data_IF_160970076305
#
_entry.id   IF_160970076305
#
_cell.length_a   1.000
_cell.length_b   1.000
_cell.length_c   1.000
_cell.angle_alpha   90.00
_cell.angle_beta   90.00
_cell.angle_gamma   90.00
#
_symmetry.space_group_name_H-M   'P 1'
#
loop_
_entity.id
_entity.type
_entity.pdbx_description
1 polymer ?
#
# COMPACT_ATOMS: atom_id res chain seq x y z
N UNK A 1 -2.08 27.43 11.95
CA UNK A 1 -2.45 29.20 11.75
C UNK A 1 -4.17 29.04 12.08
N UNK A 2 -4.50 29.84 12.66
CA UNK A 2 -6.35 30.20 12.37
C UNK A 2 -7.38 31.24 11.77
N UNK A 3 -8.02 30.58 10.88
CA UNK A 3 -8.92 30.99 9.80
C UNK A 3 -9.79 30.48 8.73
N UNK A 4 -10.08 30.39 7.64
CA UNK A 4 -11.22 30.09 6.86
C UNK A 4 -9.73 30.25 5.67
N UNK A 5 -9.86 28.86 4.38
CA UNK A 5 -9.18 28.90 3.22
C UNK A 5 -7.82 29.94 3.25
N UNK A 6 -7.28 29.62 4.36
CA UNK A 6 -5.83 29.81 4.47
C UNK A 6 -4.53 28.92 4.26
N UNK A 7 -3.78 29.52 3.61
CA UNK A 7 -2.35 29.20 2.76
C UNK A 7 -1.31 29.38 4.21
N UNK A 8 -0.39 28.12 3.95
CA UNK A 8 0.65 28.16 4.86
C UNK A 8 1.65 28.70 3.92
N UNK A 9 2.59 28.22 2.65
CA UNK A 9 3.00 28.97 1.84
C UNK A 9 2.66 28.60 0.33
N UNK A 10 2.51 29.58 -0.47
CA UNK A 10 2.03 30.17 -2.19
C UNK A 10 2.67 30.48 -2.49
N UNK A 11 2.69 30.02 -3.60
CA UNK A 11 3.63 30.36 -4.65
C UNK A 11 2.84 30.52 -6.05
N UNK A 12 2.97 31.60 -6.60
CA UNK A 12 2.02 32.33 -8.21
C UNK A 12 3.15 32.42 -8.89
N UNK A 13 3.36 31.76 -10.45
CA UNK A 13 3.98 31.99 -11.02
C UNK A 13 3.38 33.09 -12.37
N UNK A 14 4.17 32.87 -13.11
CA UNK A 14 3.97 33.94 -14.82
C UNK A 14 3.18 33.08 -16.00
N UNK A 15 3.08 31.42 -15.46
CA UNK A 15 2.40 30.66 -16.51
C UNK A 15 3.80 30.22 -17.53
N UNK A 16 4.48 29.79 -16.89
CA UNK A 16 5.70 28.80 -16.78
C UNK A 16 6.25 28.43 -16.05
N UNK A 17 6.40 27.09 -16.42
CA UNK A 17 7.24 26.03 -15.44
C UNK A 17 8.81 26.08 -15.30
N UNK A 18 9.69 27.05 -16.40
CA UNK A 18 10.79 27.24 -16.48
C UNK A 18 11.42 28.39 -16.01
N UNK A 19 10.56 29.51 -15.40
CA UNK A 19 10.89 31.30 -15.55
C UNK A 19 9.51 31.57 -14.84
N UNK A 20 8.82 30.55 -13.67
CA UNK A 20 8.24 31.55 -12.81
C UNK A 20 9.31 32.09 -11.83
N UNK A 21 8.24 32.43 -10.66
CA UNK A 21 9.24 32.68 -9.55
C UNK A 21 9.54 31.31 -8.92
N UNK A 22 10.38 30.88 -8.42
CA UNK A 22 11.15 29.96 -7.04
C UNK A 22 11.09 30.17 -6.23
N UNK A 23 10.72 29.55 -5.06
CA UNK A 23 10.76 29.21 -3.61
C UNK A 23 11.68 28.16 -3.50
N UNK A 24 12.84 28.36 -2.59
CA UNK A 24 13.70 27.30 -1.97
C UNK A 24 13.18 27.37 -0.39
N UNK A 25 12.24 26.57 -0.05
CA UNK A 25 12.32 26.86 1.55
C UNK A 25 13.30 25.32 2.29
N UNK A 26 13.66 25.49 3.72
CA UNK A 26 14.21 24.53 4.17
C UNK A 26 13.97 24.59 5.64
N UNK A 27 13.60 22.99 6.02
CA UNK A 27 13.38 22.96 7.25
C UNK A 27 11.82 23.91 7.86
N UNK A 28 11.09 23.92 6.86
CA UNK A 28 9.90 24.46 7.28
C UNK A 28 9.04 23.94 8.58
N UNK A 29 8.64 24.54 9.52
CA UNK A 29 7.43 23.67 10.07
C UNK A 29 5.99 24.59 9.98
N UNK A 30 5.09 24.39 8.66
CA UNK A 30 3.65 24.52 8.52
C UNK A 30 2.61 23.99 9.30
N UNK A 31 2.19 24.34 10.31
CA UNK A 31 0.89 24.26 11.42
C UNK A 31 -0.06 25.09 10.67
N UNK A 32 -1.01 24.33 10.04
CA UNK A 32 -2.42 24.46 9.65
C UNK A 32 -3.68 23.97 10.42
N UNK A 33 -3.47 23.25 11.48
CA UNK A 33 -4.54 22.59 12.03
C UNK A 33 -5.65 23.57 13.04
N UNK A 34 -5.12 24.99 13.16
CA UNK A 34 -6.14 25.36 13.37
C UNK A 34 -7.20 25.95 12.33
N UNK A 35 -6.79 25.88 11.64
CA UNK A 35 -7.74 26.32 9.77
C UNK A 35 -8.23 25.63 9.54
N UNK A 36 -9.86 25.88 8.99
CA UNK A 36 -10.50 24.88 8.15
C UNK A 36 -10.30 25.98 7.18
N UNK A 37 -10.94 24.55 5.81
CA UNK A 37 -10.36 24.62 4.41
C UNK A 37 -8.88 25.11 4.00
N UNK A 38 -7.79 24.92 4.72
CA UNK A 38 -6.56 25.32 4.70
C UNK A 38 -6.01 24.55 3.91
N UNK A 39 -4.62 24.95 3.00
CA UNK A 39 -3.96 24.51 2.45
C UNK A 39 -2.12 24.72 3.27
N UNK A 40 -1.35 24.03 3.25
CA UNK A 40 -0.34 23.55 3.99
C UNK A 40 0.69 24.88 2.68
N UNK A 41 1.15 23.58 1.71
CA UNK A 41 1.72 24.13 0.08
C UNK A 41 0.95 24.39 -0.74
N UNK A 42 0.50 25.71 -1.38
CA UNK A 42 -0.41 25.54 -2.89
C UNK A 42 0.29 26.21 -3.72
N UNK A 43 0.56 25.70 -5.19
CA UNK A 43 1.55 26.22 -5.98
C UNK A 43 0.88 26.22 -7.59
N UNK A 44 0.59 27.59 -7.89
CA UNK A 44 -0.16 27.81 -9.17
C UNK A 44 0.51 28.53 -10.80
N UNK A 45 0.00 28.43 -11.31
CA UNK A 45 0.23 29.33 -12.28
C UNK A 45 1.87 29.19 -13.24
N UNK A 46 2.19 28.31 -12.49
CA UNK A 46 3.39 27.94 -13.21
C UNK A 46 4.48 27.95 -12.01
N UNK A 47 4.27 28.69 -10.84
CA UNK A 47 4.89 28.69 -9.88
C UNK A 47 5.89 27.80 -9.14
N UNK A 48 6.63 27.72 -8.80
CA UNK A 48 7.80 26.54 -8.14
C UNK A 48 8.42 26.60 -6.78
N UNK A 49 7.87 25.61 -5.95
CA UNK A 49 8.26 25.74 -4.52
C UNK A 49 9.22 24.31 -4.43
N UNK A 50 10.67 24.43 -3.64
CA UNK A 50 11.31 23.81 -3.70
C UNK A 50 11.48 23.67 -2.13
N UNK A 51 11.10 21.81 -1.54
CA UNK A 51 11.56 22.14 -0.20
C UNK A 51 12.33 21.39 0.27
N UNK A 52 13.27 21.16 1.84
CA UNK A 52 14.27 20.70 1.71
C UNK A 52 14.77 20.88 2.78
N UNK A 53 15.55 19.41 3.81
CA UNK A 53 15.74 19.34 5.07
C UNK A 53 14.31 19.02 6.05
N UNK A 54 14.33 19.15 7.27
CA UNK A 54 13.40 18.52 7.91
C UNK A 54 12.21 19.40 8.33
N UNK A 55 11.60 18.75 6.84
CA UNK A 55 9.89 19.50 7.08
C UNK A 55 8.55 19.12 7.40
N UNK A 56 8.03 19.82 8.00
CA UNK A 56 6.41 19.29 8.40
C UNK A 56 5.67 20.36 8.25
N UNK A 57 4.56 19.41 7.67
CA UNK A 57 3.48 20.19 7.30
C UNK A 57 2.16 19.52 7.71
N UNK A 58 1.31 20.52 8.17
CA UNK A 58 0.26 19.39 9.05
C UNK A 58 -1.14 20.19 8.83
N UNK A 59 -2.16 19.90 8.34
CA UNK A 59 -3.93 20.41 8.44
C UNK A 59 -4.50 19.61 9.09
N UNK A 60 -5.83 19.87 9.03
CA UNK A 60 -7.05 18.73 9.73
C UNK A 60 -7.55 18.34 8.60
N UNK A 61 -8.68 17.50 9.19
CA UNK A 61 -9.01 16.41 7.39
C UNK A 61 -9.75 17.16 6.75
N UNK A 62 -10.25 18.34 6.88
CA UNK A 62 -10.98 19.18 5.57
C UNK A 62 -10.07 20.33 5.06
N UNK A 63 -9.01 19.80 4.90
CA UNK A 63 -7.58 20.81 4.66
C UNK A 63 -6.64 19.84 3.68
N UNK A 64 -5.95 20.52 2.86
CA UNK A 64 -4.97 20.00 1.92
C UNK A 64 -3.65 20.44 2.16
N UNK A 65 -2.87 19.17 2.62
CA UNK A 65 -1.04 19.61 3.08
C UNK A 65 -0.39 20.23 2.00
N UNK A 66 -0.14 19.71 0.53
CA UNK A 66 0.19 19.62 -0.72
C UNK A 66 -0.67 20.17 -1.98
N UNK A 67 -0.96 20.91 -2.28
CA UNK A 67 -2.01 21.35 -3.10
C UNK A 67 -1.12 21.83 -4.37
N UNK A 68 -1.65 21.86 -6.03
CA UNK A 68 -1.82 22.14 -7.39
C UNK A 68 -2.65 22.06 -7.58
N UNK A 69 -3.31 23.15 -7.64
CA UNK A 69 -4.76 23.28 -8.33
C UNK A 69 -4.36 24.03 -9.83
N UNK A 70 -6.01 22.83 -10.08
CA UNK A 70 -6.50 23.18 -11.21
C UNK A 70 -6.75 25.12 -11.42
N UNK A 71 -6.17 25.25 -12.61
CA UNK A 71 -6.05 26.73 -13.17
C UNK A 71 -7.06 27.27 -13.86
N UNK A 72 -7.75 27.86 -14.36
CA UNK A 72 -8.07 28.08 -15.84
C UNK A 72 -8.54 29.55 -15.86
N UNK A 73 -8.33 30.78 -17.50
CA UNK A 73 -8.96 31.58 -17.39
C UNK A 73 -9.46 31.45 -18.75
N UNK A 74 -11.14 31.74 -18.48
CA UNK A 74 -12.15 31.37 -19.59
C UNK A 74 -12.05 30.26 -19.73
N UNK A 75 -11.76 29.43 -20.95
CA UNK A 75 -11.78 28.39 -21.47
C UNK A 75 -10.28 27.40 -21.41
N UNK A 76 -9.65 28.46 -21.12
CA UNK A 76 -7.91 28.10 -21.37
C UNK A 76 -7.95 27.31 -19.97
N UNK A 77 -7.25 26.16 -20.20
CA UNK A 77 -6.12 25.61 -18.85
C UNK A 77 -4.86 26.60 -18.71
N UNK A 78 -4.72 26.77 -17.55
CA UNK A 78 -3.36 27.68 -16.97
C UNK A 78 -2.44 26.10 -16.45
N UNK A 79 -1.22 26.45 -16.46
CA UNK A 79 -0.06 25.58 -15.84
C UNK A 79 -1.09 26.01 -14.13
N UNK A 80 -0.49 24.79 -13.28
CA UNK A 80 -1.36 24.87 -12.10
C UNK A 80 0.74 24.69 -11.61
N UNK A 81 1.17 24.08 -11.11
CA UNK A 81 2.63 24.18 -9.89
C UNK A 81 3.43 23.30 -10.03
N UNK A 82 5.07 23.32 -9.54
CA UNK A 82 5.86 22.60 -9.16
C UNK A 82 6.09 22.74 -7.83
N UNK A 83 5.64 21.46 -7.19
CA UNK A 83 6.17 21.58 -5.88
C UNK A 83 7.48 20.31 -5.76
N UNK A 84 8.60 20.39 -5.74
CA UNK A 84 9.72 19.39 -4.94
C UNK A 84 9.55 19.29 -3.60
N UNK A 85 9.65 18.46 -3.22
CA UNK A 85 10.48 18.05 -1.78
C UNK A 85 11.32 16.77 -1.67
N UNK A 86 12.75 17.19 -0.87
CA UNK A 86 14.01 16.50 -0.44
C UNK A 86 13.72 16.88 1.32
N UNK A 87 14.31 15.46 1.85
CA UNK A 87 14.80 15.39 3.29
C UNK A 87 13.98 14.72 3.87
N UNK A 88 13.58 14.56 4.91
CA UNK A 88 12.92 13.89 6.45
C UNK A 88 11.39 15.12 6.33
N UNK A 89 10.41 14.45 5.68
CA UNK A 89 9.37 15.40 5.88
C UNK A 89 8.25 14.75 6.78
N UNK A 90 7.41 14.97 7.15
CA UNK A 90 6.48 15.03 8.31
C UNK A 90 5.14 15.22 7.56
N UNK A 91 4.05 14.68 6.79
CA UNK A 91 3.19 15.39 6.34
C UNK A 91 1.94 14.94 6.73
N UNK A 92 0.85 15.71 7.39
CA UNK A 92 -0.37 15.68 7.73
C UNK A 92 -1.20 15.71 6.78
N UNK A 93 -2.00 15.43 6.30
CA UNK A 93 -3.44 15.85 5.50
C UNK A 93 -3.01 15.65 4.40
N UNK A 94 -3.96 15.75 2.95
CA UNK A 94 -3.44 15.05 1.67
C UNK A 94 -2.82 15.61 0.89
N UNK A 95 -2.42 15.11 0.11
CA UNK A 95 -1.07 15.48 -1.35
C UNK A 95 -2.30 15.31 -2.51
N UNK A 96 -2.51 16.91 -3.04
CA UNK A 96 -3.57 16.81 -4.47
C UNK A 96 -2.99 17.46 -5.12
N UNK A 97 -2.58 16.78 -6.21
CA UNK A 97 -3.10 17.78 -8.13
C UNK A 97 -3.94 17.63 -8.51
N UNK A 98 -4.62 18.59 -8.42
CA UNK A 98 -5.91 18.61 -9.63
C UNK A 98 -5.08 19.31 -10.97
N UNK A 99 -4.43 19.57 -10.83
CA UNK A 99 -3.93 20.75 -12.17
C UNK A 99 -2.90 20.01 -12.99
N UNK A 100 -2.67 21.15 -14.11
CA UNK A 100 -1.60 20.64 -14.73
C UNK A 100 -0.09 21.05 -14.10
N UNK A 101 0.33 20.22 -13.67
CA UNK A 101 1.19 20.37 -12.89
C UNK A 101 2.35 19.10 -11.85
N UNK A 102 3.14 19.10 -11.24
CA UNK A 102 4.00 17.99 -10.95
C UNK A 102 4.10 18.36 -9.30
N UNK A 103 4.10 17.38 -8.49
CA UNK A 103 4.32 16.62 -7.16
C UNK A 103 5.54 15.71 -7.22
N UNK A 104 6.81 16.10 -6.97
CA UNK A 104 7.67 15.03 -6.58
C UNK A 104 8.34 15.15 -4.99
N UNK A 105 8.07 14.30 -4.28
CA UNK A 105 8.59 13.91 -3.41
C UNK A 105 9.82 12.95 -2.66
N UNK A 106 10.75 13.24 -2.41
CA UNK A 106 11.85 12.05 -2.08
C UNK A 106 11.79 12.10 -0.83
N UNK A 107 11.23 11.40 0.33
CA UNK A 107 11.05 11.24 1.40
C UNK A 107 12.34 10.79 2.24
N UNK A 108 13.12 10.99 2.92
CA UNK A 108 14.45 10.82 3.57
C UNK A 108 13.79 9.86 4.85
N UNK A 109 14.92 8.86 5.30
CA UNK A 109 14.63 7.89 6.36
C UNK A 109 13.91 8.48 7.59
N UNK A 110 12.78 7.72 8.15
CA UNK A 110 12.33 8.50 9.12
C UNK A 110 11.17 9.52 9.01
N UNK A 111 10.84 9.95 7.64
CA UNK A 111 9.58 10.58 6.88
C UNK A 111 8.59 9.80 7.65
N UNK A 112 7.50 10.36 7.58
CA UNK A 112 5.92 10.25 8.05
C UNK A 112 5.11 11.00 6.60
N UNK A 113 4.38 10.32 6.38
CA UNK A 113 2.81 10.54 5.78
C UNK A 113 1.64 9.92 6.13
N UNK A 114 0.63 11.04 6.65
CA UNK A 114 -0.55 10.32 6.85
C UNK A 114 -1.77 11.29 6.05
N UNK A 115 -2.44 10.43 5.46
CA UNK A 115 -3.39 11.05 4.51
C UNK A 115 -3.61 10.09 3.06
N UNK A 116 -4.30 10.78 1.97
CA UNK A 116 -4.61 10.40 0.85
C UNK A 116 -3.83 11.14 -0.28
N UNK A 117 -3.57 10.61 -1.64
CA UNK A 117 -3.15 11.03 -2.83
C UNK A 117 -4.20 11.64 -3.69
N UNK A 118 -4.02 12.37 -4.59
CA UNK A 118 -5.24 12.53 -5.67
C UNK A 118 -4.37 13.03 -7.13
N UNK A 119 -4.87 12.89 -8.11
CA UNK A 119 -4.31 13.23 -8.92
C UNK A 119 -5.23 13.39 -10.34
N UNK A 120 -5.54 14.21 -11.18
CA UNK A 120 -6.57 14.44 -12.08
C UNK A 120 -6.10 14.08 -13.62
N UNK A 121 -6.49 12.75 -13.50
CA UNK A 121 -6.09 12.38 -15.07
C UNK A 121 -6.48 12.75 -16.41
N UNK A 122 -7.92 13.39 -15.92
CA UNK A 122 -8.42 14.05 -17.51
C UNK A 122 -7.09 14.93 -18.13
N UNK A 123 -6.28 15.68 -17.59
CA UNK A 123 -5.56 16.26 -18.07
C UNK A 123 -4.43 15.89 -18.84
N UNK A 124 -4.15 14.19 -18.44
CA UNK A 124 -2.82 13.39 -18.60
C UNK A 124 -3.45 12.73 -20.33
N UNK A 125 -5.04 12.71 -20.35
CA UNK A 125 -5.90 12.11 -21.46
C UNK A 125 -5.62 13.36 -22.61
N UNK A 126 -5.27 14.82 -22.06
CA UNK A 126 -5.39 15.79 -23.34
C UNK A 126 -3.83 16.23 -23.52
N UNK A 127 -2.96 15.67 -23.03
CA UNK A 127 -1.51 16.13 -23.42
C UNK A 127 -1.03 16.78 -21.99
N UNK A 128 -1.50 16.68 -20.86
CA UNK A 128 -0.99 17.79 -20.10
C UNK A 128 -1.09 16.91 -19.01
N UNK A 129 0.44 17.48 -18.40
CA UNK A 129 0.97 16.32 -17.39
C UNK A 129 0.24 16.95 -15.96
N UNK A 130 -0.62 15.79 -14.77
CA UNK A 130 -0.67 16.07 -13.73
C UNK A 130 0.04 14.99 -13.55
N UNK A 131 0.95 15.09 -12.88
CA UNK A 131 1.73 14.42 -12.04
C UNK A 131 1.92 14.23 -10.68
N UNK A 132 2.05 13.42 -9.81
CA UNK A 132 2.39 13.06 -8.75
C UNK A 132 3.23 11.93 -8.18
N UNK A 133 4.43 12.04 -7.81
CA UNK A 133 5.43 11.01 -7.51
C UNK A 133 6.03 10.84 -5.93
N UNK A 134 6.01 9.62 -5.75
CA UNK A 134 6.47 9.96 -4.32
C UNK A 134 7.60 8.46 -4.02
N UNK A 135 8.72 9.12 -3.45
CA UNK A 135 9.88 7.95 -3.47
C UNK A 135 10.13 8.39 -1.50
N UNK A 136 9.82 6.78 -1.57
CA UNK A 136 9.75 6.91 0.42
C UNK A 136 11.04 5.94 0.57
N UNK A 137 12.14 6.76 1.23
CA UNK A 137 13.30 5.58 2.03
C UNK A 137 13.25 4.64 2.95
N UNK A 138 14.19 3.79 2.92
CA UNK A 138 14.11 3.01 4.82
C UNK A 138 13.40 3.95 5.88
N UNK A 139 12.54 3.02 6.66
CA UNK A 139 12.03 3.95 8.20
C UNK A 139 11.51 4.48 7.64
N UNK A 140 11.18 5.26 6.55
CA UNK A 140 9.98 6.20 6.11
C UNK A 140 8.49 5.37 6.58
N UNK A 141 7.57 6.29 6.45
CA UNK A 141 6.17 5.43 6.77
C UNK A 141 4.81 6.62 6.25
N UNK A 142 4.31 5.57 5.15
CA UNK A 142 3.02 6.37 4.93
C UNK A 142 1.84 5.34 5.20
N UNK A 143 0.68 6.05 5.69
CA UNK A 143 -0.25 5.77 5.87
C UNK A 143 -1.39 6.12 5.27
N UNK A 144 -1.75 5.25 4.55
CA UNK A 144 -2.94 5.24 2.92
C UNK A 144 -4.33 5.40 4.04
N UNK A 145 -4.78 6.42 3.93
CA UNK A 145 -6.05 7.31 4.71
C UNK A 145 -7.75 6.74 4.01
N UNK A 146 -7.80 7.08 2.30
CA UNK A 146 -8.28 6.84 1.34
C UNK A 146 -7.86 6.80 0.00
N UNK A 147 -8.68 6.17 -0.77
CA UNK A 147 -8.38 5.98 -2.11
C UNK A 147 -7.08 6.77 -3.05
N UNK A 148 -6.10 6.21 -2.86
CA UNK A 148 -4.82 7.06 -3.62
C UNK A 148 -4.43 7.40 -4.07
N UNK A 149 -4.47 7.68 -5.93
CA UNK A 149 -4.21 7.81 -7.52
C UNK A 149 -3.05 8.50 -7.26
N UNK A 150 -1.79 7.89 -7.46
CA UNK A 150 -0.60 8.50 -7.72
C UNK A 150 0.13 8.28 -9.28
N UNK A 151 1.14 9.32 -9.73
CA UNK A 151 1.58 8.79 -10.88
C UNK A 151 3.04 7.70 -10.86
N UNK A 152 3.47 7.54 -9.83
CA UNK A 152 4.53 6.60 -9.21
C UNK A 152 4.80 6.64 -7.94
N UNK A 153 5.16 5.71 -7.40
CA UNK A 153 5.79 4.94 -5.45
C UNK A 153 6.91 4.35 -6.30
N UNK A 154 8.08 4.62 -5.48
CA UNK A 154 9.27 3.87 -5.11
C UNK A 154 9.39 3.87 -3.51
N UNK A 155 9.45 2.60 -3.12
CA UNK A 155 9.27 2.51 -1.26
C UNK A 155 10.10 1.72 -1.15
N UNK A 156 11.10 2.12 0.11
CA UNK A 156 11.94 1.42 0.52
C UNK A 156 11.16 1.32 1.96
N UNK A 157 10.24 1.76 2.42
CA UNK A 157 9.88 1.86 3.99
C UNK A 157 8.69 1.17 4.49
N UNK A 158 7.22 1.44 4.82
CA UNK A 158 6.37 1.17 5.01
C UNK A 158 5.47 2.08 4.44
N UNK A 159 4.75 0.88 3.60
CA UNK A 159 3.10 1.85 3.16
C UNK A 159 1.94 0.80 3.88
N UNK A 160 1.30 1.53 5.09
CA UNK A 160 0.11 1.02 5.70
C UNK A 160 -1.42 1.31 5.08
N UNK A 161 -2.04 0.47 4.57
CA UNK A 161 -3.47 0.93 3.67
C UNK A 161 -4.40 0.72 5.24
N UNK A 162 -4.88 1.44 5.25
CA UNK A 162 -6.13 1.63 6.53
C UNK A 162 -7.37 1.16 5.93
N UNK A 163 -8.48 0.24 6.44
CA UNK A 163 -9.59 -0.04 6.86
C UNK A 163 -10.11 1.01 5.24
N UNK A 164 -10.67 0.27 4.42
CA UNK A 164 -11.34 0.32 3.00
C UNK A 164 -10.61 1.63 2.03
N UNK A 165 -9.55 1.91 2.74
CA UNK A 165 -8.31 2.38 1.52
C UNK A 165 -8.11 1.79 0.66
N UNK A 166 -7.47 2.11 -0.95
CA UNK A 166 -6.96 1.48 -1.52
C UNK A 166 -5.94 2.55 -2.28
N UNK A 167 -4.79 1.75 -3.11
CA UNK A 167 -3.33 2.87 -3.74
C UNK A 167 -3.63 2.32 -5.17
N UNK A 168 -3.59 3.76 -6.11
CA UNK A 168 -3.23 2.81 -7.69
C UNK A 168 -2.59 3.96 -8.04
N UNK A 169 -0.96 3.62 -8.26
CA UNK A 169 0.13 3.93 -8.96
C UNK A 169 0.35 3.53 -10.56
N UNK A 170 0.42 4.23 -11.41
CA UNK A 170 0.77 4.41 -12.38
C UNK A 170 2.41 3.35 -12.49
N UNK A 171 3.15 3.51 -11.94
CA UNK A 171 4.26 2.63 -11.41
C UNK A 171 4.57 2.36 -10.31
N UNK A 172 4.59 1.28 -9.58
CA UNK A 172 4.82 1.11 -8.19
C UNK A 172 6.11 -0.05 -7.99
N UNK A 173 6.78 0.54 -7.30
CA UNK A 173 8.20 -0.57 -7.15
C UNK A 173 8.20 -0.21 -5.48
N UNK A 174 8.32 -1.70 -4.82
CA UNK A 174 8.10 -2.18 -3.47
C UNK A 174 10.15 -2.42 -3.52
N UNK A 175 10.76 -2.14 -3.13
CA UNK A 175 12.38 -2.73 -2.69
C UNK A 175 12.68 -3.71 -1.57
N UNK A 176 13.42 -4.24 -1.60
CA UNK A 176 13.90 -5.04 -0.93
C UNK A 176 13.50 -4.69 1.00
N UNK A 177 13.63 -3.97 1.36
CA UNK A 177 13.11 -3.19 2.60
C UNK A 177 11.80 -2.59 2.84
N UNK A 178 10.95 -2.83 1.64
CA UNK A 178 9.78 -2.36 1.57
C UNK A 178 8.86 -2.85 2.89
N UNK A 179 8.13 -2.55 3.72
CA UNK A 179 6.82 -3.24 4.09
C UNK A 179 5.42 -2.68 3.88
N UNK A 180 4.73 -3.57 3.46
CA UNK A 180 2.72 -3.15 3.19
C UNK A 180 2.23 -3.98 3.72
N UNK A 181 1.33 -3.08 4.31
CA UNK A 181 0.59 -3.60 5.66
C UNK A 181 -1.07 -3.31 4.86
N UNK A 182 -1.48 -4.64 5.13
CA UNK A 182 -3.32 -4.57 4.94
C UNK A 182 -3.52 -5.05 5.17
N UNK A 183 -4.99 -4.79 5.84
CA UNK A 183 -5.83 -5.32 6.17
C UNK A 183 -7.37 -5.91 5.48
N UNK A 184 -7.23 -7.33 5.28
CA UNK A 184 -8.08 -7.79 4.08
C UNK A 184 -9.75 -7.79 4.79
N UNK A 185 -9.81 -7.04 5.65
CA UNK A 185 -11.46 -6.38 6.44
C UNK A 185 -11.88 -5.48 5.36
N UNK A 186 -11.06 -4.79 4.31
CA UNK A 186 -11.84 -4.15 3.72
C UNK A 186 -12.88 -4.28 2.64
N UNK A 187 -13.87 -4.05 2.39
CA UNK A 187 -15.25 -4.10 1.66
C UNK A 187 -15.18 -4.67 0.25
N UNK A 188 -14.04 -3.78 -0.35
CA UNK A 188 -13.19 -4.36 -1.43
C UNK A 188 -12.81 -5.68 -1.72
N UNK A 189 -12.98 -6.33 -0.28
CA UNK A 189 -12.18 -8.01 -0.52
C UNK A 189 -13.51 -8.67 -0.49
N UNK A 190 -14.42 -8.80 -0.05
CA UNK A 190 -15.67 -8.71 0.77
C UNK A 190 -16.26 -9.75 -0.40
N UNK A 191 -15.81 -10.01 -1.47
CA UNK A 191 -16.17 -11.13 -2.32
C UNK A 191 -14.81 -11.31 -3.39
N UNK A 192 -14.50 -12.68 -4.25
CA UNK A 192 -14.04 -12.91 -5.17
C UNK A 192 -13.83 -11.96 -6.65
N UNK A 193 -15.17 -11.23 -6.67
CA UNK A 193 -15.03 -10.08 -7.46
C UNK A 193 -15.06 -8.79 -7.40
N UNK A 194 -14.75 -8.67 -5.99
CA UNK A 194 -14.38 -7.44 -5.67
C UNK A 194 -13.09 -6.98 -6.37
N UNK A 195 -12.74 -5.28 -6.00
CA UNK A 195 -11.80 -5.22 -6.75
C UNK A 195 -10.56 -4.58 -5.79
N UNK A 196 -9.37 -5.46 -6.36
CA UNK A 196 -7.86 -5.44 -5.60
C UNK A 196 -7.82 -4.31 -4.97
N UNK A 197 -7.32 -4.44 -3.59
CA UNK A 197 -6.96 -2.85 -2.68
C UNK A 197 -5.62 -1.92 -3.51
N UNK A 198 -4.48 -2.52 -4.30
CA UNK A 198 -3.66 -2.34 -4.99
C UNK A 198 -3.97 -2.41 -6.33
N UNK A 199 -3.90 -1.17 -7.32
CA UNK A 199 -3.90 -1.50 -8.95
C UNK A 199 -3.32 -0.94 -9.32
N UNK A 200 -2.34 -0.73 -10.82
CA UNK A 200 -1.33 0.03 -11.17
C UNK A 200 -1.18 -0.27 -12.65
N UNK A 201 -0.29 0.53 -13.17
CA UNK A 201 0.26 0.05 -14.78
C UNK A 201 1.27 -0.74 -15.08
N UNK A 202 2.00 -0.77 -14.05
CA UNK A 202 3.32 -1.48 -14.15
C UNK A 202 3.81 -1.79 -12.15
N UNK A 203 3.90 -2.68 -12.02
CA UNK A 203 4.20 -3.41 -10.59
C UNK A 203 5.62 -4.38 -10.47
N UNK A 204 6.57 -3.50 -9.44
CA UNK A 204 7.32 -4.45 -9.25
C UNK A 204 7.26 -4.82 -8.12
N UNK A 205 7.24 -6.55 -7.40
CA UNK A 205 7.38 -6.39 -6.06
C UNK A 205 8.70 -6.90 -5.25
N UNK A 206 8.91 -6.67 -4.07
CA UNK A 206 10.24 -7.19 -3.11
C UNK A 206 9.57 -6.69 -2.04
N UNK A 207 10.38 -7.01 -0.93
CA UNK A 207 10.34 -7.00 0.47
C UNK A 207 9.29 -7.50 1.26
N UNK A 208 8.43 -7.35 2.17
CA UNK A 208 7.76 -7.89 3.09
C UNK A 208 5.98 -7.39 3.06
N UNK A 209 5.23 -8.31 2.86
CA UNK A 209 3.74 -8.42 3.11
C UNK A 209 3.38 -8.98 4.47
N UNK A 210 2.74 -8.10 4.79
CA UNK A 210 2.11 -8.35 6.35
C UNK A 210 0.71 -7.98 6.15
N UNK A 211 -0.19 -9.20 6.61
CA UNK A 211 -1.79 -9.17 6.14
C UNK A 211 -2.32 -9.52 7.82
N UNK A 212 -3.53 -8.20 7.98
CA UNK A 212 -4.40 -8.49 8.80
C UNK A 212 -5.48 -8.92 8.59
N UNK A 213 -5.85 -10.60 9.06
CA UNK A 213 -7.46 -11.10 8.50
C UNK A 213 -8.66 -10.84 9.61
N UNK A 214 -8.55 -9.73 10.40
CA UNK A 214 -9.70 -9.29 11.12
C UNK A 214 -11.07 -9.67 11.09
N UNK A 215 -11.30 -9.43 9.58
CA UNK A 215 -12.60 -9.36 9.06
C UNK A 215 -12.60 -10.61 8.88
N UNK A 216 -12.07 -12.07 8.68
CA UNK A 216 -12.63 -13.39 8.05
C UNK A 216 -12.26 -13.62 6.74
N UNK A 217 -11.55 -12.18 6.22
CA UNK A 217 -11.67 -12.53 4.79
C UNK A 217 -11.43 -14.04 3.81
N UNK A 218 -10.55 -14.30 4.08
CA UNK A 218 -10.10 -16.26 4.40
C UNK A 218 -11.08 -16.87 4.72
N UNK A 219 -11.98 -16.86 5.20
CA UNK A 219 -13.09 -17.46 5.77
C UNK A 219 -12.11 -18.63 6.40
N UNK A 220 -11.20 -19.14 7.06
CA UNK A 220 -9.94 -20.27 7.72
C UNK A 220 -11.56 -20.90 8.92
N UNK A 221 -12.32 -20.57 9.37
CA UNK A 221 -12.83 -20.83 10.21
C UNK A 221 -13.68 -21.92 9.77
N UNK A 222 -13.81 -21.37 8.61
CA UNK A 222 -15.66 -22.59 8.21
C UNK A 222 -14.62 -23.68 7.53
N UNK A 223 -13.89 -23.92 7.48
CA UNK A 223 -12.37 -25.41 6.74
C UNK A 223 -12.77 -26.12 7.54
N UNK A 224 -13.53 -27.38 7.11
CA UNK A 224 -13.23 -29.00 7.87
C UNK A 224 -12.56 -29.47 7.15
N UNK A 225 -11.70 -29.53 5.46
CA UNK A 225 -11.47 -30.63 5.14
C UNK A 225 -10.64 -29.59 3.92
N UNK A 226 -9.43 -30.38 3.67
CA UNK A 226 -8.27 -30.00 2.59
C UNK A 226 -9.12 -29.77 1.17
N UNK A 227 -10.18 -30.57 0.99
CA UNK A 227 -11.09 -30.66 0.01
C UNK A 227 -11.70 -29.10 -0.31
N UNK A 228 -12.10 -28.25 0.36
CA UNK A 228 -12.39 -27.19 0.51
C UNK A 228 -11.30 -26.18 0.28
N UNK A 229 -9.87 -26.52 0.40
CA UNK A 229 -8.82 -25.41 -0.01
C UNK A 229 -8.73 -25.50 -1.54
N UNK A 230 -9.11 -26.17 -2.60
CA UNK A 230 -9.29 -26.38 -3.90
C UNK A 230 -10.16 -25.44 -4.51
N UNK A 231 -11.71 -25.55 -3.85
CA UNK A 231 -12.41 -24.93 -3.95
C UNK A 231 -13.08 -23.47 -3.52
N UNK A 232 -12.14 -23.10 -2.44
CA UNK A 232 -11.87 -21.97 -2.11
C UNK A 232 -11.19 -20.62 -2.70
N UNK A 233 -12.00 -19.53 -2.81
CA UNK A 233 -11.43 -18.19 -3.74
C UNK A 233 -10.52 -17.78 -3.34
N UNK A 234 -9.32 -17.14 -3.74
CA UNK A 234 -7.93 -16.72 -3.90
C UNK A 234 -8.62 -15.13 -3.97
N UNK A 235 -7.88 -14.43 -3.08
CA UNK A 235 -8.11 -13.03 -2.83
C UNK A 235 -6.77 -12.24 -4.02
N UNK A 236 -7.52 -11.61 -4.98
CA UNK A 236 -6.85 -10.92 -5.92
C UNK A 236 -6.57 -9.68 -4.95
N UNK A 237 -5.08 -9.54 -4.30
CA UNK A 237 -4.44 -8.33 -3.95
C UNK A 237 -4.08 -7.10 -4.40
N UNK A 238 -3.76 -7.48 -5.75
CA UNK A 238 -2.75 -6.57 -6.25
C UNK A 238 -3.97 -7.14 -7.94
N UNK A 239 -3.45 -5.88 -8.68
CA UNK A 239 -4.08 -6.49 -10.38
C UNK A 239 -3.35 -5.27 -11.06
N UNK A 240 -2.94 -4.93 -12.26
CA UNK A 240 -2.17 -4.36 -12.68
C UNK A 240 -2.04 -4.05 -14.16
N UNK A 241 -1.99 -3.74 -15.07
CA UNK A 241 -2.13 -3.49 -16.75
C UNK A 241 -1.24 -4.29 -17.15
N UNK A 242 0.11 -4.21 -16.84
CA UNK A 242 1.18 -5.69 -17.11
C UNK A 242 1.30 -6.84 -16.33
N UNK A 243 2.83 -7.55 -16.52
CA UNK A 243 2.51 -8.73 -15.67
C UNK A 243 3.41 -8.29 -14.75
N UNK A 244 3.60 -8.22 -13.40
CA UNK A 244 4.35 -8.43 -12.37
C UNK A 244 5.59 -8.84 -12.56
N UNK A 245 6.16 -7.58 -11.87
CA UNK A 245 7.89 -8.08 -12.19
C UNK A 245 7.66 -8.42 -10.97
N UNK A 246 9.15 -9.57 -10.01
CA UNK A 246 9.99 -9.39 -8.94
C UNK A 246 8.58 -10.71 -8.39
N UNK A 247 8.61 -10.73 -6.88
CA UNK A 247 7.78 -11.58 -6.15
C UNK A 247 7.98 -10.71 -4.61
N UNK A 248 7.03 -10.96 -3.82
CA UNK A 248 7.08 -10.17 -1.99
C UNK A 248 8.12 -11.45 -1.72
N UNK A 249 9.29 -11.00 -0.67
CA UNK A 249 10.20 -11.65 -0.54
C UNK A 249 9.69 -12.40 1.22
N UNK A 250 9.07 -11.84 1.34
CA UNK A 250 8.30 -12.61 3.05
C UNK A 250 6.64 -12.81 3.22
N UNK A 251 6.18 -13.12 3.89
CA UNK A 251 4.18 -12.66 3.93
C UNK A 251 4.33 -12.88 5.15
N UNK A 252 3.60 -12.53 5.91
CA UNK A 252 3.29 -12.74 7.61
C UNK A 252 1.93 -11.93 7.70
N UNK A 253 1.62 -12.54 8.75
CA UNK A 253 0.07 -12.57 9.52
C UNK A 253 0.00 -12.35 11.17
N UNK A 254 -0.71 -10.90 11.15
CA UNK A 254 -1.08 -10.61 13.06
C UNK A 254 -1.86 -11.62 13.81
N UNK A 255 -2.44 -12.75 12.97
CA UNK A 255 -3.38 -13.62 13.69
C UNK A 255 -2.61 -15.05 14.17
N UNK A 256 -2.85 -15.34 15.36
CA UNK A 256 -2.89 -16.25 16.16
C UNK A 256 -3.62 -17.38 16.31
N UNK A 257 -4.68 -17.15 15.41
CA UNK A 257 -6.32 -17.68 14.90
C UNK A 257 -6.37 -18.64 14.07
N UNK A 258 -4.86 -18.22 13.03
CA UNK A 258 -4.55 -19.69 11.64
C UNK A 258 -4.64 -20.86 12.48
N UNK A 259 -4.92 -22.20 12.23
CA UNK A 259 -4.53 -23.43 12.92
C UNK A 259 -3.34 -23.84 12.48
N UNK A 260 -2.60 -24.14 13.14
CA UNK A 260 -0.94 -24.68 12.64
C UNK A 260 -0.91 -25.13 11.53
N UNK A 261 -1.80 -26.52 11.14
CA UNK A 261 -2.47 -27.32 9.88
C UNK A 261 -2.71 -26.40 8.90
N UNK A 262 -2.31 -25.15 8.76
CA UNK A 262 -2.64 -24.18 7.83
C UNK A 262 -2.57 -22.80 7.55
N UNK A 263 -1.69 -22.66 6.91
CA UNK A 263 -0.80 -21.41 6.41
C UNK A 263 -1.82 -20.75 4.74
N UNK A 264 -1.57 -19.16 5.59
CA UNK A 264 -2.10 -18.24 4.19
C UNK A 264 -0.49 -18.18 3.33
N UNK A 265 -0.41 -18.19 1.78
CA UNK A 265 0.44 -18.18 1.13
C UNK A 265 0.08 -16.82 0.19
N UNK A 266 1.10 -16.32 -0.80
CA UNK A 266 0.88 -15.34 -1.30
C UNK A 266 1.51 -15.48 -2.76
N UNK A 267 1.19 -15.42 -3.72
CA UNK A 267 1.86 -16.11 -5.37
C UNK A 267 1.62 -14.92 -6.68
N UNK A 268 2.21 -14.50 -7.25
CA UNK A 268 1.88 -14.44 -8.81
C UNK A 268 0.78 -15.48 -9.44
N UNK A 269 -0.50 -15.37 -9.64
CA UNK A 269 -1.18 -15.89 -10.32
C UNK A 269 -0.38 -16.80 -11.46
N UNK A 270 -0.84 -18.09 -11.48
CA UNK A 270 -0.52 -18.62 -12.61
C UNK A 270 -0.86 -18.82 -14.13
N UNK A 271 -2.35 -18.78 -13.79
CA UNK A 271 -3.21 -18.23 -14.81
C UNK A 271 -3.23 -16.76 -15.37
N UNK A 272 -2.84 -15.84 -14.43
CA UNK A 272 -2.61 -14.29 -14.67
C UNK A 272 -1.85 -13.24 -14.58
N UNK A 273 -0.06 -13.23 -14.65
CA UNK A 273 0.89 -12.93 -14.43
C UNK A 273 0.22 -11.67 -14.09
N UNK A 274 -0.64 -10.90 -14.53
CA UNK A 274 -0.94 -9.18 -13.27
C UNK A 274 -1.54 -8.84 -12.03
N UNK A 275 -1.62 -10.49 -11.59
CA UNK A 275 -2.46 -10.79 -10.12
C UNK A 275 -1.84 -11.03 -9.58
N UNK A 276 -1.50 -10.72 -7.90
CA UNK A 276 -0.88 -11.26 -7.17
C UNK A 276 -1.83 -12.10 -5.71
N UNK A 277 -1.99 -12.58 -5.63
CA UNK A 277 -3.30 -13.42 -4.95
C UNK A 277 -2.42 -13.86 -3.53
N UNK A 278 -3.93 -14.15 -2.39
CA UNK A 278 -3.32 -14.76 -1.08
C UNK A 278 -4.29 -15.74 -1.11
N UNK A 279 -4.00 -16.80 -0.82
CA UNK A 279 -4.83 -17.87 -0.47
C UNK A 279 -4.26 -18.51 0.71
N UNK A 280 -4.98 -19.78 1.07
CA UNK A 280 -5.12 -20.28 2.54
C UNK A 280 -5.06 -21.83 1.84
N UNK A 281 -3.68 -22.70 2.55
CA UNK A 281 -3.06 -23.51 2.24
C UNK A 281 -2.85 -24.72 3.08
N UNK A 282 -2.51 -25.81 2.75
CA UNK A 282 -1.93 -26.86 4.36
C UNK A 282 -0.51 -26.33 4.43
N UNK A 283 -0.11 -26.65 5.55
CA UNK A 283 1.48 -26.07 6.35
C UNK A 283 2.33 -27.50 6.00
N UNK A 284 1.65 -28.37 5.65
CA UNK A 284 2.90 -29.54 5.06
C UNK A 284 3.00 -28.89 3.54
N UNK A 285 2.34 -27.77 2.58
CA UNK A 285 2.69 -27.85 1.24
C UNK A 285 3.29 -26.41 1.13
N UNK A 286 3.13 -25.49 2.29
CA UNK A 286 3.51 -24.37 2.61
C UNK A 286 4.89 -23.89 1.97
N UNK A 287 4.97 -23.15 1.33
CA UNK A 287 6.47 -22.29 0.94
C UNK A 287 7.47 -23.38 -0.30
N UNK A 288 6.19 -24.30 -0.93
CA UNK A 288 6.56 -24.89 -2.42
C UNK A 288 6.58 -24.01 -3.39
N UNK A 289 5.71 -23.13 -3.22
CA UNK A 289 5.02 -21.88 -4.29
C UNK A 289 4.99 -20.63 -3.98
N UNK A 290 5.58 -19.66 -3.55
CA UNK A 290 5.38 -18.32 -3.47
C UNK A 290 6.28 -17.86 -1.97
N UNK A 291 5.53 -17.03 -1.50
CA UNK A 291 5.89 -16.55 -0.22
C UNK A 291 4.25 -17.09 1.14
N UNK A 292 5.41 -17.67 2.32
CA UNK A 292 3.92 -17.74 2.87
C UNK A 292 4.12 -17.27 4.34
N UNK A 293 3.15 -17.09 4.95
CA UNK A 293 2.98 -17.18 6.54
C UNK A 293 3.73 -17.80 7.29
N UNK A 294 3.56 -18.89 7.20
CA UNK A 294 4.03 -19.87 8.24
C UNK A 294 5.17 -20.34 7.72
N UNK A 295 6.21 -21.49 7.98
CA UNK A 295 6.91 -22.05 7.46
C UNK A 295 6.49 -23.73 6.96
N UNK A 296 6.68 -24.78 6.59
CA UNK A 296 5.93 -26.10 6.11
C UNK A 296 6.34 -26.60 7.43
N UNK A 297 5.76 -27.32 7.54
CA UNK A 297 5.93 -28.33 9.10
C UNK A 297 4.89 -29.04 9.34
N UNK A 298 4.98 -30.80 10.05
CA UNK A 298 3.90 -31.50 9.71
C UNK A 298 3.49 -31.53 11.15
N UNK A 299 4.21 -30.79 11.85
CA UNK A 299 2.55 -30.54 12.74
C UNK A 299 1.27 -30.26 13.12
N UNK A 300 0.23 -30.82 13.14
CA UNK A 300 -0.89 -30.71 13.24
C UNK A 300 -1.79 -30.67 14.30
N UNK A 301 -2.31 -29.72 15.31
CA UNK A 301 -2.86 -30.27 16.42
C UNK A 301 -4.31 -29.46 16.30
N UNK A 302 -5.49 -29.86 16.68
CA UNK A 302 -6.85 -29.62 16.80
C UNK A 302 -7.00 -29.31 17.84
N UNK A 303 -7.67 -28.32 17.81
CA UNK A 303 -8.51 -28.23 19.23
C UNK A 303 -9.25 -29.09 19.79
N UNK A 304 -9.84 -29.25 21.03
CA UNK A 304 -10.82 -30.12 21.42
C UNK A 304 -12.03 -30.06 21.15
N UNK A 305 -12.66 -30.97 20.53
CA UNK A 305 -13.51 -31.28 19.84
C UNK A 305 -14.03 -30.75 18.12
N UNK A 306 -12.93 -30.22 17.81
CA UNK A 306 -13.11 -29.72 16.62
C UNK A 306 -12.37 -30.95 15.60
N UNK A 307 -12.81 -30.61 14.16
CA UNK A 307 -12.34 -32.24 13.50
C UNK A 307 -12.21 -31.07 11.93
N UNK A 308 -10.95 -31.59 11.16
CA UNK A 308 -10.37 -31.55 10.05
C UNK A 308 -9.83 -32.73 9.47
N UNK A 309 -10.66 -32.65 8.01
CA UNK A 309 -10.37 -34.17 7.41
C UNK A 309 -9.18 -33.60 6.47
N UNK A 310 -8.53 -34.49 6.19
CA UNK A 310 -7.46 -34.52 5.15
C UNK A 310 -7.60 -35.28 4.01
N UNK A 311 -8.22 -35.09 2.74
CA UNK A 311 -8.70 -36.37 1.56
C UNK A 311 -7.26 -36.46 1.38
N UNK A 312 -6.51 -35.38 0.66
CA UNK A 312 -5.58 -35.65 -0.25
C UNK A 312 -4.10 -36.26 0.35
N UNK A 313 -3.52 -37.27 -0.66
CA UNK A 313 -2.54 -37.68 -0.01
C UNK A 313 -1.35 -36.67 0.62
N UNK A 314 -0.53 -37.19 1.85
CA UNK A 314 0.45 -36.17 2.02
C UNK A 314 1.97 -36.76 1.34
N UNK A 315 1.92 -36.35 0.58
CA UNK A 315 3.54 -36.65 -0.46
C UNK A 315 4.45 -36.37 0.36
N UNK A 316 5.59 -36.31 0.27
CA UNK A 316 6.79 -36.06 1.35
C UNK A 316 7.27 -35.24 0.25
N UNK A 317 7.78 -33.80 0.75
CA UNK A 317 8.75 -32.55 0.33
C UNK A 317 9.54 -32.28 0.59
N UNK A 318 10.32 -31.35 0.03
CA UNK A 318 11.41 -30.78 0.88
C UNK A 318 11.60 -30.61 2.20
N UNK A 319 12.69 -30.45 3.33
CA UNK A 319 12.78 -30.37 4.15
C UNK A 319 12.84 -28.91 4.44
N UNK A 320 12.34 -28.11 5.30
CA UNK A 320 12.13 -26.40 5.70
C UNK A 320 13.10 -25.94 6.32
N UNK A 321 13.48 -25.47 6.54
CA UNK A 321 15.13 -24.98 6.74
C UNK A 321 15.04 -23.89 7.92
N UNK A 322 13.67 -23.33 7.74
CA UNK A 322 12.66 -22.34 8.66
C UNK A 322 12.13 -23.49 9.80
N UNK A 323 11.69 -24.17 9.67
CA UNK A 323 11.20 -24.77 10.72
C UNK A 323 11.82 -26.39 11.02
N UNK A 324 12.78 -26.44 10.28
CA UNK A 324 13.57 -27.76 10.64
C UNK A 324 12.87 -29.01 10.55
N UNK A 325 11.81 -28.90 9.58
CA UNK A 325 11.01 -30.30 9.64
C UNK A 325 11.83 -31.12 8.51
N UNK A 326 11.85 -32.61 8.12
CA UNK A 326 12.36 -33.32 7.83
C UNK A 326 11.17 -33.47 6.01
N UNK A 327 10.20 -32.80 5.80
CA UNK A 327 9.39 -32.88 4.77
C UNK A 327 8.54 -34.11 4.33
N UNK A 328 8.64 -35.25 6.00
CA UNK A 328 8.02 -36.38 5.80
C UNK A 328 7.39 -36.56 6.88
N UNK A 329 7.62 -36.18 8.30
CA UNK A 329 6.89 -36.77 9.47
C UNK A 329 5.80 -35.88 9.49
N UNK A 330 4.65 -36.52 9.77
CA UNK A 330 3.49 -36.20 10.56
C UNK A 330 3.12 -36.25 11.81
N UNK A 331 2.79 -35.33 12.73
CA UNK A 331 2.63 -35.30 13.74
C UNK A 331 1.41 -34.80 14.56
N UNK A 332 0.64 -35.70 14.59
CA UNK A 332 -0.81 -35.16 15.30
C UNK A 332 -0.65 -34.61 17.02
N UNK A 333 -1.30 -33.41 17.41
CA UNK A 333 -1.53 -33.06 18.43
C UNK A 333 -3.08 -32.25 18.84
N UNK A 334 -3.40 -32.86 19.86
CA UNK A 334 -4.30 -32.02 20.37
C UNK A 334 -4.05 -30.89 21.46
N UNK A 335 -4.90 -30.05 21.75
CA UNK A 335 -4.68 -28.95 22.46
C UNK A 335 -5.36 -28.95 24.13
N UNK A 336 -4.43 -29.83 25.02
CA UNK A 336 -4.90 -29.89 26.29
C UNK A 336 -6.37 -28.73 26.80
N UNK A 337 -6.86 -29.48 27.49
CA UNK A 337 -8.13 -28.51 28.10
C UNK A 337 -7.09 -28.19 29.18
N UNK A 338 -7.33 -26.48 29.43
CA UNK A 338 -6.80 -25.85 30.43
C UNK A 338 -8.40 -26.26 31.33
N UNK A 339 -8.21 -27.40 32.60
CA UNK A 339 -9.51 -27.56 33.56
C UNK A 339 -9.30 -26.23 34.57
#
# INVERSE_FOLDING_TARGET
MNGANSYGLSAIGDNSFTRAGIINASNMNIDMTGASNASGVMVQQGGIVNLSGDTTIKTNDDGIAIWVPKVSSGSNILPGGTINGTGKMTIIGDIVNSGWGYINLTMDAGSYFEGATSINHDFNTRGLDSELSLTLADQGKWLVTDSSPLTSLDNAGTVELAADSTLHANSLTLQESSILNVDLSATALASANSAPLITGGEIALDGDLHISNSGNALDIGTLTSDAQLQDNETITLIDTDTAITGDIASLSTDTDSIPDYLSVFGQISATDNTQYQLGVGLSWYAGQSGSVATPAHGTFTLDGGKQFTVNSQLEDVASDTRSGWDGKSLTKKEKAHSL
#
